data_IF_499743425593
#
_entry.id   IF_499743425593
#
_cell.length_a   1.000
_cell.length_b   1.000
_cell.length_c   1.000
_cell.angle_alpha   90.00
_cell.angle_beta   90.00
_cell.angle_gamma   90.00
#
_symmetry.space_group_name_H-M   'P 1'
#
loop_
_entity.id
_entity.type
_entity.pdbx_description
1 polymer ?
#
# COMPACT_ATOMS: atom_id res chain seq x y z
N UNK A 1 9.49 12.91 -7.88
CA UNK A 1 8.04 12.55 -7.94
C UNK A 1 7.31 13.27 -7.41
N UNK A 2 7.00 13.63 -6.05
CA UNK A 2 5.79 13.98 -5.73
C UNK A 2 5.05 15.34 -5.63
N UNK A 3 6.17 16.32 -5.64
CA UNK A 3 5.68 17.51 -6.94
C UNK A 3 4.75 17.55 -8.12
N UNK A 4 5.57 16.29 -9.07
CA UNK A 4 4.45 16.14 -10.08
C UNK A 4 2.91 15.65 -9.39
N UNK A 5 2.68 14.59 -8.86
CA UNK A 5 1.96 14.09 -8.45
C UNK A 5 0.97 15.28 -7.49
N UNK A 6 1.21 16.24 -6.66
CA UNK A 6 0.56 17.24 -6.13
C UNK A 6 -0.45 17.47 -6.80
N UNK A 7 -1.51 17.61 -6.07
CA UNK A 7 -2.82 18.39 -6.92
C UNK A 7 -3.37 17.77 -8.34
N UNK A 8 -2.48 16.53 -8.50
CA UNK A 8 -3.55 15.62 -9.17
C UNK A 8 -5.16 15.01 -9.18
N UNK A 9 -5.86 14.77 -9.70
CA UNK A 9 -6.65 14.44 -9.87
C UNK A 9 -7.00 12.85 -10.32
N UNK A 10 -7.75 12.05 -9.11
CA UNK A 10 -8.23 10.45 -9.42
C UNK A 10 -8.11 10.07 -10.92
N UNK A 11 -7.64 9.63 -11.78
CA UNK A 11 -7.20 9.23 -13.49
C UNK A 11 -6.71 10.47 -14.33
N UNK A 12 -6.38 11.49 -13.84
CA UNK A 12 -5.68 12.11 -14.10
C UNK A 12 -4.38 11.92 -14.57
N UNK A 13 -3.59 12.70 -15.87
CA UNK A 13 -2.39 11.96 -16.57
C UNK A 13 -1.28 13.06 -16.84
N UNK A 14 -0.25 13.02 -16.55
CA UNK A 14 0.97 13.70 -16.82
C UNK A 14 2.06 13.12 -16.98
N UNK A 15 2.49 14.47 -18.04
CA UNK A 15 3.87 13.84 -18.93
C UNK A 15 5.17 15.13 -17.67
N UNK A 16 5.71 14.09 -17.44
CA UNK A 16 6.60 14.97 -16.57
C UNK A 16 8.36 14.86 -16.82
N UNK A 17 9.15 16.01 -16.42
CA UNK A 17 10.76 15.79 -17.02
C UNK A 17 10.93 16.70 -16.53
N UNK A 18 12.12 15.57 -16.10
CA UNK A 18 12.75 15.30 -14.48
C UNK A 18 14.75 15.92 -14.66
N UNK A 19 15.11 16.79 -14.52
CA UNK A 19 16.27 17.20 -14.57
C UNK A 19 17.29 16.19 -13.82
N UNK A 20 18.30 15.93 -14.45
CA UNK A 20 19.31 14.96 -13.83
C UNK A 20 19.55 15.58 -12.12
N UNK A 21 19.74 16.73 -11.84
CA UNK A 21 20.17 17.05 -10.50
C UNK A 21 18.45 17.06 -9.59
N UNK A 22 17.52 16.73 -10.21
CA UNK A 22 16.57 16.10 -9.52
C UNK A 22 15.95 14.69 -9.01
N UNK A 23 16.76 14.09 -10.30
CA UNK A 23 16.71 12.40 -10.50
C UNK A 23 18.03 11.54 -9.88
N UNK A 24 18.74 11.03 -10.88
CA UNK A 24 20.18 10.51 -9.84
C UNK A 24 21.37 11.36 -10.68
N UNK A 25 21.38 12.70 -10.50
CA UNK A 25 22.09 13.63 -10.79
C UNK A 25 23.39 13.11 -11.81
N UNK A 26 24.62 13.54 -11.52
CA UNK A 26 25.94 13.32 -12.19
C UNK A 26 26.11 11.76 -12.30
N UNK A 27 25.89 10.94 -11.15
CA UNK A 27 26.24 9.67 -10.66
C UNK A 27 25.76 8.59 -11.54
N UNK A 28 24.50 8.67 -11.88
CA UNK A 28 23.28 7.89 -12.43
C UNK A 28 22.72 6.87 -11.80
N UNK A 29 22.61 5.47 -11.93
CA UNK A 29 22.22 4.68 -12.01
C UNK A 29 22.35 3.15 -12.69
N UNK A 30 23.77 2.87 -12.51
CA UNK A 30 24.23 1.72 -13.09
C UNK A 30 22.98 0.56 -13.35
N UNK A 31 22.64 0.34 -12.41
CA UNK A 31 21.60 -0.94 -12.48
C UNK A 31 20.70 -1.02 -12.97
N UNK A 32 20.20 0.14 -13.80
CA UNK A 32 19.45 0.90 -14.65
C UNK A 32 20.06 1.41 -15.96
N UNK A 33 20.70 1.61 -16.73
CA UNK A 33 22.05 1.96 -16.98
C UNK A 33 21.49 3.33 -17.76
N UNK A 34 21.20 4.37 -16.40
CA UNK A 34 21.03 5.64 -16.22
C UNK A 34 22.60 6.08 -15.95
N UNK A 35 23.17 7.29 -17.34
CA UNK A 35 24.36 8.24 -16.67
C UNK A 35 24.36 9.16 -15.98
N UNK A 36 25.03 9.71 -15.83
CA UNK A 36 25.24 11.31 -15.05
C UNK A 36 24.58 12.10 -16.43
N UNK A 37 23.46 12.77 -15.19
CA UNK A 37 23.53 14.27 -16.20
C UNK A 37 22.24 13.51 -17.56
N UNK A 38 21.87 12.72 -17.08
CA UNK A 38 20.38 12.26 -18.00
C UNK A 38 19.21 13.19 -17.10
N UNK A 39 18.28 13.22 -18.05
CA UNK A 39 17.16 13.88 -18.01
C UNK A 39 16.47 12.99 -17.94
N UNK A 40 15.30 12.74 -17.33
CA UNK A 40 13.98 11.36 -17.33
C UNK A 40 12.80 12.34 -17.70
N UNK A 41 12.17 11.34 -18.55
CA UNK A 41 10.84 11.31 -18.86
C UNK A 41 9.97 10.55 -18.34
N UNK A 42 8.27 11.20 -17.70
CA UNK A 42 8.05 10.15 -17.36
C UNK A 42 6.39 10.55 -17.43
N UNK A 43 5.86 9.43 -17.98
CA UNK A 43 4.11 9.55 -18.14
C UNK A 43 3.61 8.40 -16.92
N UNK A 44 2.67 9.62 -16.54
CA UNK A 44 2.47 8.93 -14.82
C UNK A 44 0.60 9.27 -14.92
N UNK A 45 0.07 8.01 -13.87
CA UNK A 45 -1.29 8.62 -13.67
C UNK A 45 -1.62 7.82 -12.32
N UNK A 46 -2.78 8.98 -11.68
CA UNK A 46 -3.01 9.09 -10.12
C UNK A 46 -4.59 7.97 -10.85
N UNK A 47 -3.88 6.63 -10.08
CA UNK A 47 -5.04 5.85 -9.94
C UNK A 47 -6.05 5.82 -8.82
N UNK A 48 -5.28 5.79 -7.44
CA UNK A 48 -6.07 5.63 -6.43
C UNK A 48 -5.74 6.64 -5.50
N UNK A 49 -5.71 7.27 -4.44
CA UNK A 49 -5.85 7.76 -3.03
C UNK A 49 -6.92 7.19 -2.20
N UNK A 50 -5.76 6.21 -1.19
CA UNK A 50 -5.98 5.86 0.19
C UNK A 50 -5.53 7.16 0.98
N UNK A 51 -6.48 7.81 2.28
CA UNK A 51 -6.55 8.22 3.24
C UNK A 51 -6.74 7.47 4.46
N UNK A 52 -5.68 7.00 4.75
CA UNK A 52 -6.02 6.14 6.78
C UNK A 52 -6.94 7.23 7.56
N UNK A 53 -8.04 6.81 8.39
CA UNK A 53 -8.67 7.45 9.26
C UNK A 53 -8.15 6.04 10.25
N UNK A 54 -7.60 6.46 11.04
CA UNK A 54 -6.96 6.03 12.36
C UNK A 54 -8.29 5.33 13.17
N UNK A 55 -8.28 4.86 14.00
CA UNK A 55 -9.63 3.82 14.75
C UNK A 55 -9.01 3.80 16.15
N UNK A 56 -9.57 2.96 16.47
CA UNK A 56 -9.22 1.88 17.97
C UNK A 56 -7.87 1.40 17.61
N UNK A 57 -6.86 1.31 18.67
CA UNK A 57 -6.06 0.15 19.09
C UNK A 57 -6.40 -0.50 20.35
N UNK A 58 -5.78 -1.86 20.48
CA UNK A 58 -6.50 -2.91 21.82
C UNK A 58 -5.44 -3.71 21.43
N UNK A 59 -5.14 -4.30 22.48
CA UNK A 59 -4.47 -5.76 22.78
C UNK A 59 -5.79 -6.24 23.59
N UNK A 60 -5.72 -8.04 23.12
CA UNK A 60 -6.62 -8.91 24.14
C UNK A 60 -5.91 -9.54 25.24
N UNK A 61 -6.48 -10.60 25.56
CA UNK A 61 -6.09 -11.19 27.16
C UNK A 61 -5.02 -12.08 26.47
N UNK A 62 -4.88 -12.97 25.09
CA UNK A 62 -3.95 -13.43 24.74
C UNK A 62 -2.91 -13.02 23.95
N UNK A 63 -2.97 -11.47 24.36
CA UNK A 63 -1.65 -10.61 23.96
C UNK A 63 -1.78 -10.24 22.28
N UNK A 64 -2.86 -10.27 21.38
CA UNK A 64 -3.01 -9.94 20.25
C UNK A 64 -3.22 -8.35 20.35
N UNK A 65 -2.35 -7.62 19.24
CA UNK A 65 -2.57 -6.58 19.29
C UNK A 65 -3.20 -5.84 17.68
N UNK A 66 -4.08 -5.67 17.57
CA UNK A 66 -4.78 -5.03 16.60
C UNK A 66 -5.07 -3.41 16.72
N UNK A 67 -4.78 -2.83 15.45
CA UNK A 67 -5.14 -1.44 15.59
C UNK A 67 -6.15 -1.01 14.47
N UNK A 68 -6.95 -0.42 14.37
CA UNK A 68 -7.88 0.11 12.93
C UNK A 68 -7.03 1.04 12.42
N UNK A 69 -6.53 0.75 11.10
CA UNK A 69 -5.24 1.67 9.94
C UNK A 69 -6.62 2.59 9.32
N UNK A 70 -7.86 2.38 9.49
CA UNK A 70 -8.95 2.94 8.01
C UNK A 70 -10.38 2.23 9.03
N UNK A 71 -10.84 2.79 10.03
CA UNK A 71 -12.28 3.25 10.28
C UNK A 71 -13.35 3.69 9.12
N UNK A 72 -14.30 2.63 9.26
CA UNK A 72 -15.34 2.70 8.35
C UNK A 72 -16.39 3.51 8.84
N UNK A 73 -17.46 4.55 8.65
CA UNK A 73 -18.20 5.41 9.37
C UNK A 73 -19.19 4.27 9.91
N UNK A 74 -19.87 4.47 10.88
CA UNK A 74 -20.87 3.42 11.31
C UNK A 74 -21.94 3.11 10.70
N UNK A 75 -22.63 4.37 10.11
CA UNK A 75 -23.53 4.14 9.32
C UNK A 75 -23.12 3.40 7.95
N UNK A 76 -22.47 2.97 7.35
CA UNK A 76 -21.54 2.74 6.27
C UNK A 76 -21.04 1.15 6.27
N UNK A 77 -21.09 0.46 7.51
CA UNK A 77 -20.39 -0.45 8.01
C UNK A 77 -20.99 -1.91 8.63
N UNK A 78 -21.01 -2.57 7.26
CA UNK A 78 -21.40 -4.00 7.87
C UNK A 78 -20.27 -4.90 7.96
N UNK A 79 -20.91 -5.37 9.70
CA UNK A 79 -19.30 -5.81 10.72
C UNK A 79 -19.94 -7.66 9.69
N UNK A 80 -18.64 -8.09 10.22
CA UNK A 80 -18.75 -9.53 10.14
C UNK A 80 -18.90 -10.41 11.08
N UNK A 81 -19.73 -11.20 10.64
CA UNK A 81 -20.22 -12.38 12.08
C UNK A 81 -19.60 -13.79 11.73
N UNK A 82 -19.81 -14.47 12.82
CA UNK A 82 -19.47 -16.06 13.04
C UNK A 82 -20.94 -16.54 12.16
N UNK A 83 -19.65 -17.12 10.52
CA UNK A 83 -20.22 -17.89 10.24
C UNK A 83 -20.53 -17.37 8.51
N UNK A 84 -20.09 -16.25 8.81
CA UNK A 84 -19.68 -15.20 7.63
C UNK A 84 -18.62 -16.26 6.14
N UNK A 85 -18.73 -15.91 5.32
CA UNK A 85 -17.45 -16.21 4.10
C UNK A 85 -16.57 -15.02 3.79
N UNK A 86 -15.93 -15.11 4.60
CA UNK A 86 -14.35 -14.03 4.30
C UNK A 86 -13.61 -13.35 3.41
N UNK A 87 -13.99 -12.79 2.70
CA UNK A 87 -12.44 -12.53 1.43
C UNK A 87 -11.43 -11.86 2.05
N UNK A 88 -10.26 -11.82 2.40
CA UNK A 88 -9.52 -11.16 2.89
C UNK A 88 -8.36 -11.04 2.13
N UNK A 89 -8.25 -9.54 2.01
CA UNK A 89 -6.37 -9.40 1.31
C UNK A 89 -5.53 -8.92 3.03
N UNK A 90 -4.62 -9.53 2.98
CA UNK A 90 -3.28 -9.37 3.82
C UNK A 90 -1.99 -9.47 2.78
N UNK A 91 -1.37 -8.90 3.86
CA UNK A 91 0.66 -8.86 3.44
C UNK A 91 0.88 -9.37 5.07
N UNK A 92 2.18 -10.14 5.01
CA UNK A 92 2.52 -10.95 6.26
C UNK A 92 4.06 -10.71 6.28
N UNK A 93 4.65 -10.16 7.17
CA UNK A 93 6.05 -9.88 7.21
C UNK A 93 6.39 -10.00 8.58
N UNK A 94 7.65 -10.62 8.51
CA UNK A 94 8.00 -10.81 10.04
C UNK A 94 8.40 -9.77 10.89
N UNK A 95 8.28 -9.69 12.55
CA UNK A 95 8.55 -8.30 13.05
C UNK A 95 10.40 -8.04 13.74
N UNK A 96 11.13 -8.91 12.67
CA UNK A 96 12.80 -8.75 12.45
C UNK A 96 12.79 -7.32 12.01
N UNK A 97 14.00 -7.01 12.58
CA UNK A 97 14.34 -5.53 11.76
C UNK A 97 14.41 -5.00 10.32
N UNK A 98 14.37 -6.11 9.67
CA UNK A 98 14.33 -5.96 8.15
C UNK A 98 12.90 -5.87 7.52
N UNK A 99 11.91 -6.03 8.40
CA UNK A 99 10.31 -6.30 7.91
C UNK A 99 10.14 -7.50 7.06
N UNK A 100 11.00 -8.69 7.26
CA UNK A 100 11.31 -9.41 5.88
C UNK A 100 9.88 -9.95 5.38
N UNK A 101 10.06 -9.50 4.22
CA UNK A 101 8.20 -10.10 3.41
C UNK A 101 8.27 -11.73 3.26
N UNK A 102 7.03 -12.38 4.09
CA UNK A 102 6.70 -13.82 3.96
C UNK A 102 5.72 -14.20 2.36
N UNK A 103 4.37 -13.33 2.65
CA UNK A 103 3.52 -13.47 1.85
C UNK A 103 2.37 -11.98 1.65
N UNK A 104 1.78 -12.56 0.33
CA UNK A 104 0.85 -11.23 0.60
C UNK A 104 -0.42 -11.65 -1.44
N UNK A 105 -1.79 -11.84 -0.23
CA UNK A 105 -2.90 -11.83 -1.25
C UNK A 105 -2.70 -11.16 -2.63
N UNK A 106 -2.30 -9.61 -2.85
CA UNK A 106 -2.15 -9.15 -3.72
C UNK A 106 -1.46 -9.60 -4.56
N UNK A 107 -0.38 -9.82 -4.58
CA UNK A 107 0.51 -10.97 -5.02
C UNK A 107 0.11 -11.59 -6.07
N UNK A 108 -1.12 -12.28 -5.93
CA UNK A 108 -1.48 -13.39 -6.57
C UNK A 108 -3.02 -13.16 -6.73
N UNK A 109 -3.45 -11.69 -7.14
CA UNK A 109 -4.57 -10.74 -7.12
C UNK A 109 -5.86 -11.43 -7.28
N UNK A 110 -5.73 -12.33 -5.95
CA UNK A 110 -6.90 -12.92 -5.39
C UNK A 110 -6.62 -13.45 -3.77
N UNK A 111 -8.05 -12.84 -3.50
CA UNK A 111 -8.11 -13.08 -1.37
C UNK A 111 -8.27 -14.03 -1.54
N UNK A 112 -7.88 -14.86 -0.08
CA UNK A 112 -8.18 -15.95 0.93
C UNK A 112 -9.40 -16.04 1.25
N UNK A 113 -9.92 -16.73 0.94
CA UNK A 113 -11.01 -17.17 1.36
C UNK A 113 -11.41 -18.19 2.56
N UNK A 114 -11.95 -18.04 4.14
CA UNK A 114 -12.12 -18.53 4.69
C UNK A 114 -13.54 -18.33 5.34
N UNK A 115 -13.92 -19.16 6.32
CA UNK A 115 -15.13 -18.86 7.36
C UNK A 115 -14.70 -18.75 8.58
N UNK A 116 -15.71 -17.16 9.11
CA UNK A 116 -15.56 -17.02 10.40
C UNK A 116 -15.80 -17.88 11.57
N UNK A 117 -14.86 -18.47 12.64
CA UNK A 117 -15.12 -18.96 13.73
C UNK A 117 -15.20 -20.19 13.53
N UNK A 118 -14.90 -20.65 12.71
CA UNK A 118 -14.36 -22.12 12.55
C UNK A 118 -13.08 -22.79 12.98
N UNK A 119 -12.33 -22.10 13.66
CA UNK A 119 -10.65 -22.47 13.51
C UNK A 119 -10.03 -22.85 12.69
N UNK A 120 -9.35 -22.07 11.67
CA UNK A 120 -8.18 -22.26 10.60
C UNK A 120 -7.08 -21.42 11.66
#
# INVERSE_FOLDING_TARGET
MDRAMTGMCIGEKRKVVIPSHLGFGDDGRDRDNIKGGQTLYYTVQLVNLFRPVPGDSWTDDDGLKIEVTHKIDEKECRKAEKGDTIHQHYTLRLESFDGTFVDSSFSRNTPFIFKLGKGE
#
